data_IF_452219348367
#
_entry.id   IF_452219348367
#
_cell.length_a   1.000
_cell.length_b   1.000
_cell.length_c   1.000
_cell.angle_alpha   90.00
_cell.angle_beta   90.00
_cell.angle_gamma   90.00
#
_symmetry.space_group_name_H-M   'P 1'
#
loop_
_entity.id
_entity.type
_entity.pdbx_description
1 polymer ?
#
# COMPACT_ATOMS: atom_id res chain seq x y z
N UNK A 1 -25.71 -34.11 83.60
CA UNK A 1 -24.52 -34.00 84.06
C UNK A 1 -23.90 -34.36 82.77
N UNK A 2 -23.22 -33.53 82.16
CA UNK A 2 -22.14 -32.96 82.06
C UNK A 2 -20.85 -33.70 81.85
N UNK A 3 -20.07 -33.55 80.86
CA UNK A 3 -18.73 -33.18 80.42
C UNK A 3 -18.63 -32.31 79.53
N UNK A 4 -18.15 -30.98 79.15
CA UNK A 4 -17.62 -30.01 78.16
C UNK A 4 -16.27 -30.56 78.35
N UNK A 5 -15.43 -30.57 77.07
CA UNK A 5 -14.16 -30.25 77.02
C UNK A 5 -13.85 -31.07 74.85
N UNK A 6 -12.91 -29.77 74.63
CA UNK A 6 -12.20 -28.27 75.13
C UNK A 6 -11.71 -27.48 73.85
N UNK A 7 -11.22 -26.92 73.91
CA UNK A 7 -10.81 -25.53 73.12
C UNK A 7 -10.28 -26.05 71.81
N UNK A 8 -10.12 -25.57 70.57
CA UNK A 8 -9.26 -24.62 70.06
C UNK A 8 -9.47 -23.49 68.69
N UNK A 9 -9.27 -22.49 68.69
CA UNK A 9 -8.97 -21.91 67.35
C UNK A 9 -9.48 -21.68 66.45
N UNK A 10 -10.67 -20.16 66.53
CA UNK A 10 -10.76 -19.68 65.80
C UNK A 10 -9.14 -19.17 65.12
N UNK A 11 -9.03 -19.42 63.73
CA UNK A 11 -8.00 -19.14 62.49
C UNK A 11 -8.31 -18.61 61.62
N UNK A 12 -8.76 -16.68 61.54
CA UNK A 12 -9.04 -16.20 60.42
C UNK A 12 -8.18 -16.54 59.11
N UNK A 13 -8.72 -17.03 58.22
CA UNK A 13 -7.80 -17.25 56.88
C UNK A 13 -8.14 -16.55 55.96
N UNK A 14 -8.01 -14.89 56.15
CA UNK A 14 -8.56 -13.97 54.73
C UNK A 14 -7.59 -14.51 53.89
N UNK A 15 -7.90 -14.84 52.95
CA UNK A 15 -7.23 -15.26 51.46
C UNK A 15 -7.53 -14.00 50.63
N UNK A 16 -5.98 -13.37 50.72
CA UNK A 16 -6.22 -12.43 49.89
C UNK A 16 -6.06 -12.37 48.17
N UNK A 17 -6.89 -12.56 47.72
CA UNK A 17 -7.32 -12.87 46.03
C UNK A 17 -5.99 -11.47 45.62
N UNK A 18 -4.99 -11.36 45.63
CA UNK A 18 -4.08 -10.54 44.29
C UNK A 18 -4.46 -11.24 43.05
N UNK A 19 -5.18 -10.66 42.50
CA UNK A 19 -5.85 -10.46 41.23
C UNK A 19 -4.54 -9.77 40.47
N UNK A 20 -3.56 -10.02 40.02
CA UNK A 20 -2.16 -9.39 38.84
C UNK A 20 -2.85 -9.24 37.98
N UNK A 21 -3.54 -7.92 37.53
CA UNK A 21 -3.82 -7.19 37.00
C UNK A 21 -2.60 -6.74 35.65
N UNK A 22 -2.41 -8.07 35.07
CA UNK A 22 -1.44 -7.81 34.14
C UNK A 22 -2.03 -6.77 33.11
N UNK A 23 -1.45 -5.73 32.97
CA UNK A 23 -1.68 -4.57 32.36
C UNK A 23 -1.16 -5.49 30.52
N UNK A 24 -2.10 -5.93 29.54
CA UNK A 24 -1.80 -6.20 28.44
C UNK A 24 -1.18 -5.34 27.35
N UNK A 25 0.06 -5.35 27.52
CA UNK A 25 0.79 -4.21 26.43
C UNK A 25 0.33 -4.75 24.86
N UNK A 26 -0.54 -3.67 24.27
CA UNK A 26 -0.74 -4.17 23.27
C UNK A 26 0.52 -4.11 22.29
N UNK A 27 0.36 -5.58 21.29
CA UNK A 27 1.13 -5.45 20.84
C UNK A 27 1.12 -4.47 19.67
N UNK A 28 2.38 -4.04 19.12
CA UNK A 28 2.36 -2.94 17.79
C UNK A 28 1.78 -3.16 16.78
N UNK A 29 1.02 -2.75 16.33
CA UNK A 29 0.23 -3.13 15.15
C UNK A 29 1.04 -3.06 14.19
N UNK A 30 2.32 -3.73 13.79
CA UNK A 30 3.12 -3.68 12.63
C UNK A 30 2.26 -3.42 11.54
N UNK A 31 1.98 -2.83 10.52
CA UNK A 31 0.79 -2.86 9.57
C UNK A 31 1.36 -4.07 9.01
N UNK A 32 0.19 -4.31 7.79
CA UNK A 32 0.41 -5.46 7.42
C UNK A 32 1.87 -5.32 6.01
N UNK A 33 2.62 -5.68 6.16
CA UNK A 33 3.62 -5.99 4.76
C UNK A 33 3.14 -5.72 3.36
N UNK A 34 2.04 -6.51 3.07
CA UNK A 34 1.28 -6.15 2.07
C UNK A 34 0.04 -5.00 2.10
N UNK A 35 -0.35 -4.42 1.25
CA UNK A 35 -1.71 -3.46 1.16
C UNK A 35 -2.83 -4.08 1.30
N UNK A 36 -3.34 -4.64 2.47
CA UNK A 36 -5.17 -5.09 2.18
C UNK A 36 -5.72 -4.00 1.48
N UNK A 37 -6.34 -4.40 0.22
CA UNK A 37 -7.74 -4.33 -0.56
C UNK A 37 -9.24 -4.49 -0.36
N UNK A 38 -10.01 -3.39 -0.59
CA UNK A 38 -11.36 -3.69 -0.35
C UNK A 38 -11.74 -3.73 -2.01
N UNK A 39 -12.87 -3.34 -2.00
CA UNK A 39 -13.79 -3.51 -3.36
C UNK A 39 -12.86 -2.53 -4.16
N UNK A 40 -13.86 -3.16 -5.63
CA UNK A 40 -13.36 -2.31 -6.72
C UNK A 40 -13.91 -1.17 -6.68
N UNK A 41 -13.00 0.08 -7.42
CA UNK A 41 -13.22 1.36 -7.15
C UNK A 41 -13.32 2.47 -8.49
N UNK A 42 -13.70 3.36 -8.58
CA UNK A 42 -12.92 4.19 -9.92
C UNK A 42 -11.83 4.58 -10.05
N UNK A 43 -11.53 4.18 -11.13
CA UNK A 43 -10.28 4.16 -11.52
C UNK A 43 -9.94 6.25 -11.51
N UNK A 44 -8.78 7.03 -11.51
CA UNK A 44 -8.63 8.42 -12.02
C UNK A 44 -9.37 8.37 -13.28
N UNK A 45 -8.95 9.68 -13.52
CA UNK A 45 -9.99 10.24 -14.93
C UNK A 45 -8.41 10.22 -15.71
N UNK A 46 -7.35 10.61 -15.42
CA UNK A 46 -6.55 10.92 -16.10
C UNK A 46 -5.75 9.20 -16.59
N UNK A 47 -6.04 7.94 -15.74
CA UNK A 47 -6.29 6.98 -16.36
C UNK A 47 -7.17 6.34 -17.20
N UNK A 48 -8.47 6.60 -17.02
CA UNK A 48 -9.44 6.24 -17.95
C UNK A 48 -9.31 6.90 -19.14
N UNK A 49 -8.15 8.18 -19.42
CA UNK A 49 -8.48 9.00 -21.06
C UNK A 49 -7.06 8.26 -21.37
N UNK A 50 -6.45 7.60 -20.61
CA UNK A 50 -4.80 6.97 -21.27
C UNK A 50 -5.46 5.58 -21.48
N UNK A 51 -6.06 4.94 -20.95
CA UNK A 51 -6.76 3.46 -21.34
C UNK A 51 -7.74 3.78 -22.83
N UNK A 52 -7.98 5.09 -22.90
CA UNK A 52 -8.84 5.36 -24.49
C UNK A 52 -8.21 5.11 -25.60
N UNK A 53 -6.35 5.54 -25.07
CA UNK A 53 -5.72 5.67 -26.63
C UNK A 53 -4.79 4.71 -26.56
N UNK A 54 -4.60 4.12 -25.37
CA UNK A 54 -3.81 3.00 -24.87
C UNK A 54 -4.52 1.59 -24.17
N UNK A 55 -5.10 0.84 -25.48
CA UNK A 55 -6.33 0.20 -24.64
C UNK A 55 -5.19 -1.69 -24.60
N UNK A 56 -4.16 -2.20 -24.78
CA UNK A 56 -3.65 -2.64 -24.33
C UNK A 56 -3.24 -2.75 -22.85
N UNK A 57 -2.72 -1.24 -22.81
CA UNK A 57 -2.05 -1.33 -21.21
C UNK A 57 -3.41 -1.46 -20.59
N UNK A 58 -4.19 -1.66 -20.30
CA UNK A 58 -5.82 -1.35 -19.56
C UNK A 58 -6.70 -3.03 -19.95
N UNK A 59 -6.25 -3.54 -20.93
CA UNK A 59 -7.21 -4.92 -21.22
C UNK A 59 -6.53 -6.28 -20.55
N UNK A 60 -5.19 -6.62 -20.22
CA UNK A 60 -4.77 -7.24 -19.43
C UNK A 60 -5.17 -8.03 -18.65
N UNK A 61 -5.93 -9.16 -18.21
CA UNK A 61 -6.79 -10.04 -17.57
C UNK A 61 -5.43 -10.90 -16.48
N UNK A 62 -5.13 -11.08 -15.30
CA UNK A 62 -4.58 -12.44 -15.20
C UNK A 62 -5.15 -13.09 -13.58
N UNK A 63 -4.57 -14.24 -13.54
CA UNK A 63 -5.25 -14.87 -12.67
C UNK A 63 -4.27 -14.32 -11.04
N UNK A 64 -5.42 -14.72 -10.23
CA UNK A 64 -5.06 -14.65 -8.52
C UNK A 64 -3.71 -15.16 -8.26
N UNK A 65 -2.88 -14.65 -7.90
CA UNK A 65 -2.01 -15.35 -7.60
C UNK A 65 -1.18 -14.33 -6.19
N UNK A 66 -0.17 -15.59 -5.69
CA UNK A 66 0.73 -14.64 -4.25
C UNK A 66 1.46 -14.67 -4.73
N UNK A 67 1.78 -13.37 -4.35
CA UNK A 67 2.83 -11.94 -4.33
C UNK A 67 4.45 -13.12 -4.92
N UNK A 68 4.72 -12.81 -5.88
CA UNK A 68 6.20 -13.36 -6.26
C UNK A 68 7.24 -13.23 -5.46
N UNK A 69 8.25 -14.22 -4.96
CA UNK A 69 9.80 -13.99 -4.79
C UNK A 69 10.72 -13.50 -5.57
N UNK A 70 11.02 -12.02 -5.47
CA UNK A 70 11.71 -11.24 -6.40
C UNK A 70 13.41 -12.08 -5.60
N UNK A 71 13.86 -12.42 -6.67
CA UNK A 71 15.05 -12.83 -6.57
C UNK A 71 16.39 -11.45 -6.17
N UNK A 72 17.84 -11.46 -5.97
CA UNK A 72 18.61 -10.90 -6.06
C UNK A 72 18.46 -9.53 -7.28
N UNK A 73 18.99 -10.43 -8.18
CA UNK A 73 18.73 -9.94 -9.66
C UNK A 73 17.36 -8.98 -9.95
N UNK A 74 16.35 -9.74 -9.40
CA UNK A 74 15.21 -8.80 -9.83
C UNK A 74 14.97 -7.39 -8.63
N UNK A 75 15.45 -7.50 -6.97
CA UNK A 75 16.32 -6.44 -6.95
C UNK A 75 16.68 -5.38 -7.56
N UNK A 76 17.89 -5.90 -7.33
CA UNK A 76 18.49 -4.80 -8.75
C UNK A 76 18.01 -4.06 -9.58
N UNK A 77 16.92 -5.01 -10.47
CA UNK A 77 16.75 -4.04 -11.79
C UNK A 77 15.48 -3.28 -11.34
N UNK A 78 14.40 -3.66 -10.22
CA UNK A 78 13.81 -3.00 -9.80
C UNK A 78 14.50 -1.23 -8.93
N UNK A 79 15.78 -1.44 -8.22
CA UNK A 79 16.22 -0.23 -7.63
C UNK A 79 17.15 0.80 -9.32
N UNK A 80 17.14 -0.17 -9.98
CA UNK A 80 18.17 0.43 -10.70
C UNK A 80 16.69 1.28 -11.19
N UNK A 81 15.62 0.71 -12.35
CA UNK A 81 14.94 1.47 -12.91
C UNK A 81 14.12 2.87 -12.28
N UNK A 82 13.79 2.77 -11.05
CA UNK A 82 13.23 3.60 -10.34
C UNK A 82 14.74 4.70 -10.54
N UNK A 83 15.74 4.69 -10.37
CA UNK A 83 16.74 5.57 -10.21
C UNK A 83 16.82 6.52 -11.51
N UNK A 84 17.16 5.21 -12.26
CA UNK A 84 17.37 5.62 -13.64
C UNK A 84 16.05 6.67 -14.33
N UNK A 85 14.74 6.61 -14.07
CA UNK A 85 13.44 7.29 -14.19
C UNK A 85 13.68 8.63 -13.53
N UNK A 86 13.95 8.23 -12.42
CA UNK A 86 13.98 9.54 -11.58
C UNK A 86 14.72 10.46 -12.04
N UNK A 87 16.11 10.34 -12.69
CA UNK A 87 17.32 10.82 -13.18
C UNK A 87 17.33 11.32 -14.73
N UNK A 88 16.44 10.31 -15.58
CA UNK A 88 16.36 11.01 -17.26
C UNK A 88 14.92 11.60 -17.15
N UNK A 89 14.12 11.75 -16.38
CA UNK A 89 12.87 12.77 -16.66
C UNK A 89 13.00 13.71 -15.71
N UNK A 90 12.79 15.18 -16.11
CA UNK A 90 12.41 16.70 -15.73
C UNK A 90 11.15 16.47 -15.15
N UNK A 91 11.27 16.82 -13.85
CA UNK A 91 9.50 17.39 -13.06
C UNK A 91 9.46 18.34 -13.78
N UNK A 92 8.25 18.29 -14.65
CA UNK A 92 7.09 19.34 -14.73
C UNK A 92 5.77 18.94 -14.76
N UNK A 93 5.14 19.81 -14.46
CA UNK A 93 3.30 19.39 -14.48
C UNK A 93 2.62 19.39 -15.90
N UNK A 94 1.70 19.01 -15.78
CA UNK A 94 0.69 18.60 -17.21
C UNK A 94 0.48 19.70 -17.46
N UNK A 95 -0.31 20.95 -16.73
CA UNK A 95 -0.39 21.98 -17.10
C UNK A 95 1.23 22.53 -17.44
N UNK A 96 2.35 22.69 -17.22
CA UNK A 96 3.01 23.53 -18.57
C UNK A 96 3.90 23.19 -19.56
N UNK A 97 3.17 21.59 -19.43
CA UNK A 97 3.43 20.87 -20.66
C UNK A 97 2.77 20.63 -21.96
N UNK A 98 1.18 20.35 -21.21
CA UNK A 98 0.15 20.33 -22.26
C UNK A 98 -1.38 20.98 -22.07
N UNK A 99 -1.08 22.01 -20.97
CA UNK A 99 -2.30 23.33 -21.18
C UNK A 99 -3.44 22.38 -20.31
N UNK A 100 -3.39 20.89 -19.60
CA UNK A 100 -4.23 20.49 -19.15
C UNK A 100 -4.37 20.25 -17.38
N UNK A 101 -5.46 19.79 -17.13
CA UNK A 101 -4.88 19.32 -15.50
C UNK A 101 -4.06 18.16 -15.47
N UNK A 102 -4.75 16.90 -15.98
CA UNK A 102 -4.30 15.44 -15.93
C UNK A 102 -4.02 14.90 -17.67
N UNK A 103 -2.90 14.66 -17.61
CA UNK A 103 -2.68 13.84 -19.34
C UNK A 103 -1.62 12.93 -19.24
N UNK A 104 -2.12 11.59 -18.71
CA UNK A 104 -1.43 10.08 -18.39
C UNK A 104 -0.65 10.39 -19.69
N UNK A 105 0.83 9.56 -19.70
CA UNK A 105 1.30 9.37 -20.85
C UNK A 105 3.06 8.83 -20.83
N UNK A 106 3.43 8.37 -21.79
CA UNK A 106 4.49 8.19 -21.69
C UNK A 106 5.88 9.07 -21.47
N UNK A 107 6.52 9.69 -20.64
CA UNK A 107 7.60 10.82 -20.50
C UNK A 107 8.76 10.63 -21.82
N UNK A 108 8.78 11.55 -22.70
CA UNK A 108 10.22 11.15 -23.25
C UNK A 108 11.40 11.84 -22.87
N UNK A 109 11.28 13.42 -21.87
CA UNK A 109 12.04 14.38 -21.45
C UNK A 109 11.66 14.66 -20.12
N UNK A 110 10.22 14.80 -19.59
CA UNK A 110 9.70 15.47 -18.41
C UNK A 110 8.06 15.43 -18.59
N UNK A 111 7.65 14.83 -17.39
CA UNK A 111 6.68 14.54 -16.79
C UNK A 111 6.25 14.94 -15.58
N UNK A 112 5.05 14.65 -14.65
CA UNK A 112 5.45 14.71 -13.26
C UNK A 112 4.73 13.33 -12.98
N UNK A 113 4.07 13.08 -11.60
CA UNK A 113 4.01 11.68 -10.76
C UNK A 113 3.63 10.33 -11.43
N UNK A 114 2.72 10.60 -12.27
CA UNK A 114 1.93 9.57 -12.93
C UNK A 114 2.35 8.62 -14.32
N UNK A 115 3.75 9.64 -14.89
CA UNK A 115 4.07 9.81 -16.13
C UNK A 115 5.31 9.13 -15.59
N UNK A 116 6.09 9.55 -14.51
CA UNK A 116 7.19 8.50 -13.76
C UNK A 116 6.33 6.99 -13.74
N UNK A 117 5.77 6.98 -12.79
CA UNK A 117 4.78 5.48 -12.26
C UNK A 117 4.75 4.70 -13.21
N UNK A 118 3.77 5.06 -14.79
CA UNK A 118 3.99 4.50 -16.13
C UNK A 118 5.22 4.01 -16.66
N UNK A 119 6.17 4.98 -16.70
CA UNK A 119 7.77 4.46 -17.24
C UNK A 119 8.27 3.36 -16.81
N UNK A 120 8.15 3.87 -15.28
CA UNK A 120 8.83 2.36 -14.50
C UNK A 120 8.22 1.30 -14.33
N UNK A 121 6.84 1.28 -14.69
CA UNK A 121 5.71 0.20 -14.58
C UNK A 121 5.85 -0.42 -16.05
N UNK A 122 6.32 0.37 -17.41
CA UNK A 122 6.44 -0.14 -18.76
C UNK A 122 7.91 -1.18 -18.62
N UNK A 123 8.95 -0.50 -18.35
CA UNK A 123 10.13 -1.03 -18.04
C UNK A 123 10.37 -2.20 -17.18
N UNK A 124 9.44 -2.30 -16.01
CA UNK A 124 9.51 -3.69 -15.36
C UNK A 124 8.74 -4.44 -16.52
N UNK A 125 7.78 -4.56 -16.77
CA UNK A 125 7.04 -4.85 -18.00
C UNK A 125 8.25 -5.85 -18.80
N UNK A 126 8.62 -4.82 -19.25
CA UNK A 126 9.99 -5.33 -20.16
C UNK A 126 10.70 -5.79 -19.82
N UNK A 127 11.26 -5.91 -18.52
CA UNK A 127 12.34 -6.95 -18.10
C UNK A 127 11.60 -8.05 -17.48
N UNK A 128 10.21 -8.38 -17.88
CA UNK A 128 9.82 -9.73 -17.44
C UNK A 128 8.91 -9.73 -15.71
N UNK A 129 8.79 -8.91 -15.81
CA UNK A 129 7.56 -8.75 -14.35
C UNK A 129 6.20 -8.74 -14.37
N UNK A 130 5.23 -9.22 -13.83
CA UNK A 130 3.92 -9.55 -14.19
C UNK A 130 3.30 -7.91 -13.87
N UNK A 131 2.50 -7.99 -14.89
CA UNK A 131 1.75 -6.61 -14.57
C UNK A 131 0.36 -6.72 -13.56
N UNK A 132 0.43 -8.27 -13.02
CA UNK A 132 -0.66 -8.44 -11.58
C UNK A 132 0.29 -7.92 -10.13
N UNK A 133 1.87 -7.47 -10.48
CA UNK A 133 2.47 -7.06 -9.62
C UNK A 133 3.48 -5.91 -9.56
N UNK A 134 2.96 -5.34 -10.69
CA UNK A 134 3.29 -4.08 -10.85
C UNK A 134 2.51 -2.98 -10.84
N UNK A 135 1.66 -2.11 -10.03
CA UNK A 135 0.70 -1.54 -10.14
C UNK A 135 0.55 0.03 -9.67
N UNK A 136 0.04 0.64 -11.00
CA UNK A 136 -0.08 1.80 -10.29
C UNK A 136 -0.88 2.64 -9.01
N UNK A 137 -0.70 2.92 -8.52
CA UNK A 137 -1.36 3.24 -6.99
C UNK A 137 -0.99 5.12 -6.67
N UNK A 138 -2.56 5.15 -6.58
CA UNK A 138 -2.82 7.02 -5.93
C UNK A 138 -2.72 6.74 -4.20
N UNK A 139 -2.36 7.77 -3.47
CA UNK A 139 -1.74 8.23 -2.23
C UNK A 139 -2.28 9.85 -2.18
N UNK A 140 -2.39 9.82 -1.53
CA UNK A 140 -2.20 11.49 -0.59
C UNK A 140 -1.07 11.67 0.05
N UNK A 141 -0.62 12.70 0.04
CA UNK A 141 1.35 13.31 0.86
C UNK A 141 0.54 13.85 1.95
N UNK A 142 1.81 13.98 3.03
CA UNK A 142 1.37 14.37 3.88
C UNK A 142 0.77 16.11 4.27
N UNK A 143 0.87 17.04 2.93
CA UNK A 143 0.16 18.24 2.76
C UNK A 143 -1.07 17.90 2.35
N UNK A 144 -1.35 16.59 1.99
CA UNK A 144 -2.93 16.43 1.60
C UNK A 144 -2.94 16.66 -0.16
N UNK A 145 -1.79 16.87 -0.89
CA UNK A 145 -1.56 16.81 -2.43
C UNK A 145 -2.00 15.12 -3.29
N UNK A 146 -2.82 15.27 -4.02
CA UNK A 146 -2.90 13.79 -4.83
C UNK A 146 -1.52 13.41 -5.07
N UNK A 147 -1.06 12.06 -5.30
CA UNK A 147 0.20 11.66 -6.08
C UNK A 147 -0.08 10.35 -6.69
N UNK A 148 0.97 10.07 -7.24
CA UNK A 148 0.78 8.93 -8.18
C UNK A 148 1.76 8.15 -8.10
N UNK A 149 2.22 7.01 -7.33
CA UNK A 149 3.37 5.79 -7.48
C UNK A 149 3.78 4.61 -8.09
N UNK A 150 4.38 3.80 -8.42
CA UNK A 150 4.00 2.21 -8.96
C UNK A 150 4.43 1.30 -7.38
N UNK A 151 3.29 0.72 -7.18
CA UNK A 151 3.73 -0.95 -5.94
C UNK A 151 3.93 -1.71 -6.48
N UNK A 152 5.65 -2.02 -6.26
CA UNK A 152 5.49 -3.48 -6.61
C UNK A 152 5.32 -4.78 -5.57
N UNK A 153 4.58 -5.56 -6.05
CA UNK A 153 4.20 -6.87 -4.68
C UNK A 153 5.19 -7.85 -5.63
N UNK A 154 5.86 -8.18 -3.77
CA UNK A 154 6.42 -9.22 -3.49
C UNK A 154 6.33 -9.88 -2.03
N UNK A 155 7.04 -11.50 -2.13
CA UNK A 155 6.78 -12.17 -0.89
C UNK A 155 7.19 -11.60 0.33
N UNK A 156 8.02 -10.42 0.40
CA UNK A 156 8.38 -9.47 1.21
C UNK A 156 7.70 -8.39 1.29
N UNK A 157 6.35 -7.91 0.85
CA UNK A 157 5.87 -6.55 1.30
C UNK A 157 5.63 -5.96 0.06
N UNK A 158 4.61 -5.20 -0.06
CA UNK A 158 4.36 -4.27 -1.63
C UNK A 158 5.29 -2.87 -1.04
N UNK A 159 6.24 -2.56 -2.41
CA UNK A 159 7.37 -1.93 -2.15
C UNK A 159 6.91 -0.74 -3.37
N UNK A 160 7.62 0.64 -2.70
CA UNK A 160 7.39 2.02 -3.61
C UNK A 160 8.03 2.19 -4.39
N UNK A 161 7.91 2.61 -5.33
CA UNK A 161 9.44 3.10 -6.44
C UNK A 161 8.06 4.50 -6.52
N UNK A 162 9.10 5.57 -6.26
CA UNK A 162 8.17 7.11 -6.27
C UNK A 162 9.27 7.84 -6.85
N UNK A 163 9.30 8.91 -7.77
CA UNK A 163 9.93 10.23 -8.41
C UNK A 163 10.13 11.12 -7.38
N UNK A 164 9.62 10.93 -6.11
CA UNK A 164 10.51 12.10 -5.28
C UNK A 164 11.39 11.54 -4.24
N UNK A 165 11.65 9.82 -4.37
CA UNK A 165 12.70 9.38 -3.53
C UNK A 165 13.33 8.25 -4.59
N UNK A 166 14.43 8.16 -4.07
CA UNK A 166 14.98 7.19 -5.71
C UNK A 166 15.12 5.97 -4.33
N UNK A 167 15.24 5.67 -3.32
CA UNK A 167 15.46 4.35 -2.17
C UNK A 167 14.12 3.94 -2.23
N UNK A 168 13.42 2.41 -3.16
CA UNK A 168 12.59 1.49 -2.92
C UNK A 168 12.23 1.76 -1.59
N UNK A 169 11.05 1.70 -1.07
CA UNK A 169 11.10 1.44 0.44
C UNK A 169 9.47 0.76 0.29
N UNK A 170 9.40 0.01 1.81
CA UNK A 170 8.09 -0.55 2.30
C UNK A 170 7.16 0.69 2.23
N UNK A 171 6.22 0.32 1.43
CA UNK A 171 4.94 1.11 1.73
C UNK A 171 4.36 1.71 3.11
N UNK A 172 4.43 1.05 3.97
CA UNK A 172 4.08 1.00 5.45
C UNK A 172 5.59 2.30 6.14
N UNK A 173 6.75 2.51 5.47
CA UNK A 173 7.76 3.35 5.49
C UNK A 173 7.64 4.34 4.60
N UNK A 174 6.84 4.60 4.25
CA UNK A 174 6.83 5.63 3.24
C UNK A 174 5.61 6.87 4.05
N UNK A 175 5.66 8.04 3.88
CA UNK A 175 4.84 9.01 4.68
C UNK A 175 3.37 9.46 4.10
N UNK A 176 2.88 8.71 3.23
CA UNK A 176 1.61 8.66 2.42
C UNK A 176 0.51 7.62 3.11
N UNK A 177 -0.58 8.57 2.17
CA UNK A 177 -2.07 7.97 3.12
C UNK A 177 -2.91 7.27 1.42
N UNK A 178 -3.07 5.76 1.55
CA UNK A 178 -2.69 5.01 0.21
C UNK A 178 -4.46 4.99 -0.38
N UNK A 179 -4.64 5.67 -1.14
CA UNK A 179 -6.33 5.39 -1.45
C UNK A 179 -7.11 4.29 -2.33
N UNK A 180 -6.42 3.99 -3.34
CA UNK A 180 -6.57 2.84 -4.43
C UNK A 180 -5.04 2.75 -5.02
N UNK A 181 -5.05 0.71 -6.05
CA UNK A 181 -4.10 0.84 -6.84
C UNK A 181 -5.21 -0.17 -8.01
N UNK A 182 -4.23 0.10 -8.94
CA UNK A 182 -4.91 -1.32 -10.15
C UNK A 182 -4.79 -2.49 -9.22
N UNK A 183 -6.00 -3.23 -10.06
CA UNK A 183 -6.06 -4.39 -9.92
C UNK A 183 -5.59 -5.39 -9.88
N UNK A 184 -4.85 -6.44 -9.06
CA UNK A 184 -3.94 -7.46 -9.81
C UNK A 184 -4.28 -8.38 -10.60
N UNK A 185 -5.92 -8.42 -10.88
CA UNK A 185 -6.27 -9.46 -11.77
C UNK A 185 -6.57 -8.77 -13.11
N UNK A 186 -6.77 -7.86 -13.30
CA UNK A 186 -7.06 -6.82 -14.49
C UNK A 186 -6.61 -5.33 -14.27
N UNK A 187 -5.53 -5.08 -15.08
CA UNK A 187 -4.83 -3.72 -15.45
C UNK A 187 -5.79 -2.58 -15.72
N UNK A 188 -6.84 -2.51 -16.37
CA UNK A 188 -8.05 -1.42 -16.39
C UNK A 188 -8.44 -1.32 -15.19
N UNK A 189 -8.78 -2.38 -14.21
CA UNK A 189 -9.70 -2.06 -12.93
C UNK A 189 -8.37 -1.09 -11.82
N UNK A 190 -9.30 -0.91 -10.33
CA UNK A 190 -8.83 -0.25 -9.43
C UNK A 190 -9.74 -1.22 -8.18
N UNK A 191 -9.11 -1.28 -7.35
CA UNK A 191 -9.45 -1.48 -5.99
C UNK A 191 -8.62 -0.66 -5.14
N UNK A 192 -9.93 -0.71 -3.88
CA UNK A 192 -9.19 0.59 -2.53
C UNK A 192 -8.41 0.17 -1.80
N UNK A 193 -7.87 0.97 -1.14
CA UNK A 193 -6.85 0.23 -0.28
C UNK A 193 -6.78 0.84 1.22
N UNK A 194 -7.60 -0.34 1.81
CA UNK A 194 -7.79 -0.70 3.19
C UNK A 194 -6.34 -0.18 4.25
N UNK A 195 -6.22 1.38 4.59
CA UNK A 195 -5.54 1.69 5.55
C UNK A 195 -6.10 1.12 6.77
N UNK A 196 -4.89 0.46 7.47
CA UNK A 196 -5.51 -0.01 8.75
C UNK A 196 -5.98 1.11 10.26
N UNK A 197 -5.81 2.36 9.73
CA UNK A 197 -6.37 2.89 10.65
C UNK A 197 -7.40 3.62 10.19
N UNK A 198 -8.77 3.54 9.58
CA UNK A 198 -9.55 3.66 9.58
C UNK A 198 -10.36 2.96 10.49
N UNK A 199 -10.04 3.40 11.78
CA UNK A 199 -11.09 3.10 12.74
C UNK A 199 -12.99 3.21 11.80
N UNK A 200 -13.41 1.90 12.15
CA UNK A 200 -14.62 1.93 12.10
C UNK A 200 -15.68 2.67 12.03
N UNK A 201 -16.10 3.75 11.96
CA UNK A 201 -17.00 4.62 12.28
C UNK A 201 -18.54 4.05 11.65
N UNK A 202 -19.10 3.38 12.70
CA UNK A 202 -20.51 2.63 12.06
C UNK A 202 -20.82 3.23 11.70
N UNK A 203 -21.72 3.22 10.32
CA UNK A 203 -23.21 3.95 9.91
C UNK A 203 -24.28 4.06 11.24
N UNK A 204 -24.53 5.15 11.77
CA UNK A 204 -25.86 5.27 12.41
C UNK A 204 -26.69 5.11 10.93
N UNK A 205 -27.73 4.10 11.52
CA UNK A 205 -28.69 3.72 10.50
C UNK A 205 -29.79 4.69 10.72
N UNK A 206 -30.15 4.83 9.19
CA UNK A 206 -31.60 5.59 8.97
C UNK A 206 -32.54 4.28 8.95
#
# INVERSE_FOLDING_TARGET
MAQINGLSRLVAAMAALVLSAGAAVPAPTNGSLWMQTGSVTSQPIGHYEFCQTHQSECSITSPSSPPPRVTEYGWKVIRDINTTVNHAITPMTDMELYGREEFWTYPETAGDCEDYALLKRRDLLEKGFSPADVLMTVVRKPDGEGHAVLTVRTAQGDFILDNLEDEVKLWTKTPYRYLKRQASFNTGRWVTIENGDEIMVGSVGR
#
